data_IF_046653830897
#
_entry.id   IF_046653830897
#
_cell.length_a   1.000
_cell.length_b   1.000
_cell.length_c   1.000
_cell.angle_alpha   90.00
_cell.angle_beta   90.00
_cell.angle_gamma   90.00
#
_symmetry.space_group_name_H-M   'P 1'
#
loop_
_entity.id
_entity.type
_entity.pdbx_description
1 polymer ?
#
# COMPACT_ATOMS: atom_id res chain seq x y z
N UNK A 1 -15.83 9.22 19.03
CA UNK A 1 -14.61 10.12 18.49
C UNK A 1 -12.99 9.96 18.58
N UNK A 2 -12.56 10.42 19.55
CA UNK A 2 -11.32 9.94 20.16
C UNK A 2 -10.50 8.32 20.04
N UNK A 3 -11.25 7.50 20.63
CA UNK A 3 -10.98 6.11 20.48
C UNK A 3 -11.64 6.01 18.74
N UNK A 4 -12.52 6.35 18.02
CA UNK A 4 -12.89 5.60 16.83
C UNK A 4 -11.51 6.51 15.77
N UNK A 5 -11.23 7.62 15.60
CA UNK A 5 -10.13 8.15 15.40
C UNK A 5 -8.51 7.40 15.57
N UNK A 6 -8.62 6.79 16.59
CA UNK A 6 -7.20 5.79 16.82
C UNK A 6 -7.48 4.96 16.25
N UNK A 7 -8.82 4.20 16.20
CA UNK A 7 -8.91 2.87 15.84
C UNK A 7 -8.68 3.12 14.28
N UNK A 8 -9.20 4.06 13.58
CA UNK A 8 -8.72 4.33 11.97
C UNK A 8 -7.18 4.15 11.56
N UNK A 9 -6.58 5.58 12.65
CA UNK A 9 -5.58 5.09 12.43
C UNK A 9 -4.79 3.62 12.71
N UNK A 10 -4.88 3.15 13.31
CA UNK A 10 -4.48 1.70 13.37
C UNK A 10 -4.81 0.81 12.28
N UNK A 11 -6.05 0.67 11.75
CA UNK A 11 -6.30 0.08 10.74
C UNK A 11 -5.59 0.71 9.06
N UNK A 12 -5.40 1.88 9.12
CA UNK A 12 -4.56 2.78 8.15
C UNK A 12 -3.14 2.52 8.33
N UNK A 13 -2.52 2.03 9.34
CA UNK A 13 -1.25 1.48 9.53
C UNK A 13 -1.01 0.37 9.34
N UNK A 14 -1.99 -0.50 9.70
CA UNK A 14 -2.06 -2.41 9.03
C UNK A 14 -1.79 -1.92 7.96
N UNK A 15 -2.63 -1.59 7.24
CA UNK A 15 -2.67 -0.84 5.51
C UNK A 15 -1.25 -0.64 4.67
N UNK A 16 -1.06 0.63 5.64
CA UNK A 16 0.43 1.07 4.79
C UNK A 16 1.34 -0.17 5.12
N UNK A 17 1.17 -0.80 6.58
CA UNK A 17 2.93 -1.88 6.38
C UNK A 17 2.85 -2.96 5.12
N UNK A 18 1.16 -3.68 5.41
CA UNK A 18 1.23 -4.64 4.14
C UNK A 18 1.30 -4.42 2.90
N UNK A 19 0.73 -3.07 2.76
CA UNK A 19 1.07 -2.35 1.31
C UNK A 19 2.73 -1.74 1.00
N UNK A 20 3.59 -1.39 2.02
CA UNK A 20 4.55 -1.60 1.74
C UNK A 20 5.47 -2.77 1.44
N UNK A 21 5.45 -3.89 2.43
CA UNK A 21 6.10 -5.21 2.50
C UNK A 21 5.53 -5.63 1.36
N UNK A 22 4.63 -5.53 0.38
CA UNK A 22 4.05 -6.29 -0.75
C UNK A 22 4.80 -5.94 -1.97
N UNK A 23 5.34 -4.35 -1.73
CA UNK A 23 6.07 -3.82 -2.99
C UNK A 23 7.58 -4.02 -2.30
N UNK A 24 8.11 -4.61 -1.61
CA UNK A 24 9.46 -5.46 -1.74
C UNK A 24 9.60 -6.71 -3.00
N UNK A 25 8.54 -7.35 -3.02
CA UNK A 25 8.21 -8.61 -3.88
C UNK A 25 7.71 -8.40 -5.13
N UNK A 26 6.90 -7.14 -5.53
CA UNK A 26 6.33 -6.49 -6.83
C UNK A 26 7.45 -6.33 -7.73
N UNK A 27 8.71 -5.91 -7.59
CA UNK A 27 9.48 -6.27 -8.69
C UNK A 27 9.86 -7.56 -9.57
N UNK A 28 10.04 -8.19 -8.98
CA UNK A 28 9.85 -9.77 -9.25
C UNK A 28 8.37 -10.12 -9.98
N UNK A 29 7.64 -10.16 -9.63
CA UNK A 29 6.51 -9.78 -9.77
C UNK A 29 5.73 -9.24 -11.57
N UNK A 30 6.13 -8.16 -11.37
CA UNK A 30 5.97 -7.15 -12.28
C UNK A 30 6.60 -7.70 -13.67
N UNK A 31 8.52 -7.97 -13.32
CA UNK A 31 9.13 -8.70 -14.17
C UNK A 31 8.47 -10.18 -14.72
N UNK A 32 8.39 -10.92 -14.28
CA UNK A 32 7.40 -12.20 -14.61
C UNK A 32 5.71 -11.30 -15.53
N UNK A 33 4.81 -11.01 -15.30
CA UNK A 33 4.14 -10.14 -15.75
C UNK A 33 4.78 -9.54 -17.47
N UNK A 34 5.01 -8.69 -17.23
CA UNK A 34 6.28 -8.54 -18.42
C UNK A 34 6.95 -9.82 -19.39
N UNK A 35 7.56 -10.31 -18.83
CA UNK A 35 7.94 -11.75 -19.33
C UNK A 35 6.88 -12.16 -20.10
N UNK A 36 5.64 -12.25 -19.25
CA UNK A 36 4.36 -13.10 -20.01
C UNK A 36 3.71 -12.60 -21.16
N UNK A 37 3.72 -11.24 -20.91
CA UNK A 37 2.81 -10.35 -22.52
C UNK A 37 4.36 -10.87 -23.02
N UNK A 38 5.41 -10.50 -23.14
CA UNK A 38 6.29 -10.88 -24.41
C UNK A 38 6.06 -12.12 -25.01
N UNK A 39 5.91 -13.63 -24.15
CA UNK A 39 5.49 -14.77 -24.38
C UNK A 39 4.22 -15.18 -25.28
N UNK A 40 3.56 -14.39 -24.72
CA UNK A 40 2.28 -14.35 -25.57
C UNK A 40 1.63 -13.65 -26.76
N UNK A 41 2.45 -12.40 -26.64
CA UNK A 41 2.55 -11.91 -28.05
C UNK A 41 3.00 -12.45 -29.15
N UNK A 42 4.12 -13.30 -28.74
CA UNK A 42 4.66 -14.54 -30.04
C UNK A 42 4.21 -15.18 -30.43
N UNK A 43 3.04 -15.78 -29.44
CA UNK A 43 2.12 -17.08 -29.19
C UNK A 43 0.63 -15.63 -30.46
N UNK A 44 0.58 -15.30 -29.68
CA UNK A 44 -0.35 -14.49 -31.03
C UNK A 44 0.18 -13.90 -31.92
N UNK A 45 1.14 -13.98 -32.37
CA UNK A 45 1.69 -13.84 -34.01
C UNK A 45 1.78 -12.11 -33.78
N UNK A 46 2.01 -11.48 -33.00
CA UNK A 46 2.09 -9.97 -32.35
C UNK A 46 3.25 -9.38 -33.03
N UNK A 47 3.80 -8.48 -33.81
CA UNK A 47 5.01 -7.85 -33.92
C UNK A 47 5.73 -7.74 -32.76
N UNK A 48 7.44 -7.43 -32.38
CA UNK A 48 7.66 -6.68 -31.72
C UNK A 48 7.59 -5.82 -30.77
N UNK A 49 7.50 -4.96 -31.85
CA UNK A 49 6.85 -3.37 -30.91
C UNK A 49 5.59 -2.97 -30.11
N UNK A 50 4.91 -4.56 -30.81
CA UNK A 50 3.17 -4.51 -30.12
C UNK A 50 3.65 -5.25 -29.16
N UNK A 51 4.29 -5.94 -28.57
CA UNK A 51 4.36 -7.01 -27.66
C UNK A 51 5.10 -6.35 -26.78
N UNK A 52 6.09 -5.57 -26.59
CA UNK A 52 6.68 -4.42 -25.88
C UNK A 52 6.12 -3.50 -25.29
N UNK A 53 5.23 -3.06 -25.86
CA UNK A 53 3.93 -2.03 -25.88
C UNK A 53 2.94 -2.76 -25.35
N UNK A 54 2.93 -3.81 -25.24
CA UNK A 54 1.86 -4.77 -24.33
C UNK A 54 2.86 -5.09 -22.75
N UNK A 55 3.91 -5.41 -22.91
CA UNK A 55 4.91 -5.69 -21.56
C UNK A 55 4.97 -4.28 -20.94
N UNK A 56 5.01 -3.19 -21.77
CA UNK A 56 4.88 -2.01 -20.71
C UNK A 56 3.46 -1.76 -19.91
N UNK A 57 2.56 -1.76 -20.81
CA UNK A 57 1.58 -1.87 -20.48
C UNK A 57 0.81 -2.67 -18.80
N UNK A 58 1.43 -3.97 -19.38
CA UNK A 58 1.41 -4.95 -18.22
C UNK A 58 1.75 -4.42 -17.18
N UNK A 59 3.47 -4.31 -17.53
CA UNK A 59 4.17 -3.90 -16.35
C UNK A 59 3.48 -2.72 -15.16
N UNK A 60 2.97 -1.75 -16.14
CA UNK A 60 2.31 -0.03 -15.58
C UNK A 60 1.22 -0.59 -14.69
N UNK A 61 0.12 -1.33 -15.74
CA UNK A 61 -0.86 -2.24 -15.19
C UNK A 61 -1.22 -2.93 -13.40
N UNK A 62 -0.04 -3.50 -13.09
CA UNK A 62 0.44 -4.20 -12.06
C UNK A 62 0.74 -3.35 -11.05
N UNK A 63 1.03 -2.45 -11.52
CA UNK A 63 1.48 -1.30 -10.14
C UNK A 63 0.33 -0.44 -9.94
N UNK A 64 -0.46 0.24 -10.91
CA UNK A 64 -1.92 0.37 -11.13
C UNK A 64 -2.62 0.48 -10.29
N UNK A 65 -2.74 -1.14 -10.39
CA UNK A 65 -3.37 -1.57 -9.35
C UNK A 65 -3.38 -1.51 -7.90
N UNK A 66 -2.17 -1.82 -7.19
CA UNK A 66 -1.52 -0.83 -6.47
C UNK A 66 -1.77 0.62 -6.10
N UNK A 67 -1.66 1.46 -6.59
CA UNK A 67 -1.66 2.81 -6.97
C UNK A 67 -3.43 2.92 -5.90
N UNK A 68 -4.15 2.09 -6.94
CA UNK A 68 -5.65 2.52 -6.91
C UNK A 68 -5.96 1.96 -5.64
N UNK A 69 -5.23 0.52 -5.04
CA UNK A 69 -5.54 0.00 -3.55
C UNK A 69 -4.99 0.84 -2.76
N UNK A 70 -3.77 1.88 -2.98
CA UNK A 70 -3.17 2.50 -1.80
C UNK A 70 -4.17 3.90 -1.83
N UNK A 71 -4.70 4.62 -2.88
CA UNK A 71 -5.83 5.64 -2.79
C UNK A 71 -6.89 4.99 -1.85
N UNK A 72 -7.50 4.23 -2.60
CA UNK A 72 -8.53 4.00 -1.85
C UNK A 72 -8.71 3.78 -0.49
N UNK A 73 -7.45 2.89 0.32
CA UNK A 73 -7.25 3.09 1.41
C UNK A 73 -7.09 4.38 2.49
N UNK A 74 -6.48 5.35 1.55
CA UNK A 74 -6.59 6.46 2.17
C UNK A 74 -7.97 7.15 1.87
N UNK A 75 -8.71 6.89 0.95
CA UNK A 75 -10.03 7.67 1.07
C UNK A 75 -10.73 7.13 1.72
N UNK A 76 -10.37 5.94 2.21
CA UNK A 76 -11.93 5.29 3.08
C UNK A 76 -11.03 6.09 4.80
N UNK A 77 -10.11 6.12 4.98
CA UNK A 77 -9.33 6.72 6.53
C UNK A 77 -10.62 8.42 6.32
N UNK A 78 -10.24 9.05 5.65
CA UNK A 78 -10.34 10.53 4.84
C UNK A 78 -12.43 10.18 5.77
N UNK A 79 -12.89 9.25 4.72
CA UNK A 79 -13.91 9.63 4.79
C UNK A 79 -15.01 8.63 6.06
N UNK A 80 -13.88 8.23 7.04
CA UNK A 80 -14.40 7.97 8.51
C UNK A 80 -13.85 8.95 9.22
N UNK A 81 -12.97 10.15 8.73
CA UNK A 81 -12.68 11.33 9.59
C UNK A 81 -13.95 12.06 9.39
N UNK A 82 -13.92 12.44 8.21
CA UNK A 82 -14.95 13.54 7.84
C UNK A 82 -16.47 13.30 8.34
N UNK A 83 -16.78 12.00 8.75
CA UNK A 83 -18.14 11.16 9.33
C UNK A 83 -17.84 11.65 11.18
N UNK A 84 -16.81 11.82 11.60
CA UNK A 84 -16.13 11.78 12.84
C UNK A 84 -16.44 13.23 13.34
N UNK A 85 -15.93 14.43 12.42
CA UNK A 85 -16.02 16.02 11.96
C UNK A 85 -17.36 15.92 12.05
N UNK A 86 -18.55 15.30 10.85
CA UNK A 86 -19.81 15.64 11.05
C UNK A 86 -20.89 14.88 12.22
N UNK A 87 -20.50 14.61 13.43
CA UNK A 87 -20.47 13.91 14.42
C UNK A 87 -20.51 15.57 15.22
N UNK A 88 -19.39 15.74 15.33
CA UNK A 88 -18.63 16.62 16.07
C UNK A 88 -19.48 17.99 16.32
N UNK A 89 -19.67 18.39 14.78
CA UNK A 89 -20.51 19.47 14.16
C UNK A 89 -21.74 19.77 14.99
N UNK A 90 -22.90 18.44 15.33
CA UNK A 90 -23.94 18.25 15.49
C UNK A 90 -23.91 18.09 17.03
N UNK A 91 -22.86 18.33 17.55
CA UNK A 91 -22.64 18.90 19.00
C UNK A 91 -22.05 20.32 19.43
N UNK A 92 -22.80 20.93 19.66
CA UNK A 92 -22.36 22.53 20.42
C UNK A 92 -21.29 22.39 21.55
N UNK A 93 -20.97 21.35 22.22
CA UNK A 93 -20.46 21.38 23.09
C UNK A 93 -19.02 20.53 22.70
N UNK A 94 -18.84 20.53 22.02
CA UNK A 94 -17.42 20.08 21.09
C UNK A 94 -17.36 21.01 19.35
N UNK A 95 -16.28 20.97 19.78
CA UNK A 95 -15.11 22.14 18.31
C UNK A 95 -15.88 20.97 17.19
N UNK A 96 -16.04 21.66 16.24
CA UNK A 96 -16.41 21.64 15.03
C UNK A 96 -15.34 20.69 14.17
N UNK A 97 -13.88 21.62 14.35
CA UNK A 97 -12.95 20.72 13.81
C UNK A 97 -12.33 19.53 14.62
N UNK A 98 -12.50 18.86 15.52
CA UNK A 98 -12.44 17.85 15.94
C UNK A 98 -11.29 17.48 15.23
N UNK A 99 -11.11 16.57 14.15
CA UNK A 99 -10.43 15.91 13.22
C UNK A 99 -9.79 17.44 12.32
N UNK A 100 -8.81 17.86 12.47
CA UNK A 100 -8.06 18.87 11.70
C UNK A 100 -7.06 18.26 11.15
N UNK A 101 -6.74 19.27 9.79
CA UNK A 101 -5.39 19.13 9.02
C UNK A 101 -4.39 20.38 9.26
N UNK A 102 -3.16 19.64 9.12
CA UNK A 102 -2.22 20.61 9.66
C UNK A 102 -1.74 21.40 8.33
N UNK A 103 -1.81 22.68 8.77
CA UNK A 103 -1.10 23.79 7.76
C UNK A 103 0.48 24.56 8.04
N UNK A 104 1.03 24.35 7.33
CA UNK A 104 2.53 25.28 7.13
C UNK A 104 2.52 26.34 7.15
N UNK A 105 1.87 26.91 5.88
CA UNK A 105 2.16 28.47 5.54
C UNK A 105 0.50 28.72 5.31
N UNK A 106 0.48 30.14 5.24
CA UNK A 106 -1.05 31.01 5.30
C UNK A 106 -0.54 32.18 5.46
N UNK A 107 -1.23 33.02 4.13
CA UNK A 107 -1.68 34.19 4.17
C UNK A 107 -2.99 35.05 4.88
N UNK A 108 -2.60 34.91 6.33
CA UNK A 108 -3.73 35.39 7.33
C UNK A 108 -4.01 34.00 8.79
N UNK A 109 -4.83 34.66 9.38
CA UNK A 109 -4.98 33.74 10.22
C UNK A 109 -5.96 32.41 9.95
N UNK A 110 -5.93 31.06 10.42
CA UNK A 110 -6.71 30.19 10.36
C UNK A 110 -7.86 29.80 11.25
N UNK A 111 -8.97 30.50 10.52
CA UNK A 111 -10.24 30.24 11.27
C UNK A 111 -10.64 29.02 11.88
N UNK A 112 -10.69 28.07 10.31
CA UNK A 112 -11.14 26.64 11.04
C UNK A 112 -10.00 25.74 9.91
N UNK A 113 -10.03 24.87 10.06
CA UNK A 113 -9.25 23.66 9.39
C UNK A 113 -10.13 21.92 9.27
N UNK A 114 -10.72 21.60 8.42
CA UNK A 114 -11.29 20.30 8.76
C UNK A 114 -11.27 19.82 7.31
N UNK A 115 -12.12 18.22 7.42
CA UNK A 115 -12.57 17.67 6.16
C UNK A 115 -13.89 16.92 6.74
N UNK A 116 -14.35 17.90 5.75
CA UNK A 116 -16.05 17.98 5.50
C UNK A 116 -16.47 17.16 4.86
N UNK A 117 -17.55 16.67 5.06
CA UNK A 117 -18.80 15.68 4.77
C UNK A 117 -18.88 15.30 3.75
N UNK A 118 -19.14 16.77 2.70
CA UNK A 118 -19.42 16.86 1.84
C UNK A 118 -18.25 16.30 1.03
N UNK A 119 -18.47 15.51 -0.20
CA UNK A 119 -18.08 14.67 -1.39
C UNK A 119 -18.14 15.15 -2.43
N UNK A 120 -16.62 15.02 -3.76
CA UNK A 120 -17.00 15.35 -4.84
C UNK A 120 -16.37 14.61 -5.38
N UNK A 121 -16.51 13.92 -6.60
CA UNK A 121 -15.74 13.10 -7.63
C UNK A 121 -14.37 13.21 -7.57
N UNK A 122 -13.33 12.43 -7.20
CA UNK A 122 -11.95 12.95 -7.35
C UNK A 122 -11.75 11.72 -8.36
N UNK A 123 -10.67 12.23 -9.28
CA UNK A 123 -10.08 11.36 -9.96
C UNK A 123 -8.37 11.39 -9.74
N UNK A 124 -7.71 10.06 -9.93
CA UNK A 124 -6.42 9.69 -10.30
C UNK A 124 -5.89 9.24 -11.29
N UNK A 125 -5.20 9.46 -12.01
CA UNK A 125 -4.27 8.83 -13.34
C UNK A 125 -3.76 7.24 -12.95
N UNK A 126 -3.88 6.44 -13.46
CA UNK A 126 -3.39 5.53 -13.53
C UNK A 126 -3.17 4.53 -14.80
N UNK A 127 -1.43 4.85 -14.89
CA UNK A 127 -0.92 3.94 -16.07
C UNK A 127 -1.28 2.48 -16.08
N UNK A 128 -1.14 2.06 -17.53
CA UNK A 128 -0.78 0.68 -18.09
C UNK A 128 -2.46 -0.05 -18.15
N UNK A 129 -2.35 -1.28 -18.70
CA UNK A 129 -3.38 -2.22 -18.61
C UNK A 129 -3.73 -2.67 -17.37
N UNK A 130 -4.37 -1.81 -16.36
CA UNK A 130 -5.79 -2.65 -15.51
C UNK A 130 -6.12 -3.69 -15.20
N UNK A 131 -7.14 -3.15 -16.33
CA UNK A 131 -8.31 -4.18 -16.60
C UNK A 131 -7.66 -5.53 -16.68
N UNK A 132 -6.28 -5.38 -17.24
CA UNK A 132 -6.58 -7.44 -17.64
C UNK A 132 -5.99 -7.99 -15.90
N UNK A 133 -5.59 -7.14 -14.87
CA UNK A 133 -6.07 -7.59 -13.66
C UNK A 133 -7.01 -7.36 -12.65
N UNK A 134 -7.88 -6.79 -13.26
CA UNK A 134 -9.44 -6.91 -12.72
C UNK A 134 -10.64 -8.26 -12.98
N UNK A 135 -10.22 -8.53 -14.84
CA UNK A 135 -11.22 -9.35 -15.04
C UNK A 135 -10.94 -11.06 -14.40
N UNK A 136 -10.26 -11.01 -13.50
CA UNK A 136 -10.86 -12.57 -12.54
C UNK A 136 -12.19 -12.08 -12.39
N UNK A 137 -12.64 -13.55 -12.60
CA UNK A 137 -14.56 -13.57 -12.27
C UNK A 137 -14.61 -13.21 -10.59
N UNK A 138 -14.47 -12.22 -10.01
CA UNK A 138 -14.90 -11.88 -8.79
C UNK A 138 -15.26 -10.38 -9.01
N UNK A 139 -16.77 -10.75 -7.57
CA UNK A 139 -17.61 -9.49 -7.74
C UNK A 139 -16.43 -8.01 -7.13
N UNK A 140 -15.70 -8.01 -7.17
CA UNK A 140 -14.99 -6.57 -6.19
C UNK A 140 -13.93 -6.63 -7.87
N UNK A 141 -13.70 -7.23 -8.82
CA UNK A 141 -12.77 -7.03 -9.67
C UNK A 141 -14.11 -5.80 -10.67
N UNK A 142 -15.30 -6.60 -10.53
CA UNK A 142 -16.40 -5.77 -11.65
C UNK A 142 -17.17 -4.58 -10.68
N UNK A 143 -16.49 -4.28 -9.37
CA UNK A 143 -16.78 -2.90 -8.87
C UNK A 143 -15.38 -1.76 -9.28
N UNK A 144 -14.38 -2.76 -9.30
CA UNK A 144 -13.04 -1.54 -9.56
C UNK A 144 -13.32 -1.12 -11.05
N UNK A 145 -13.91 -1.96 -11.59
CA UNK A 145 -13.71 -2.16 -13.69
C UNK A 145 -14.73 -0.86 -13.21
N UNK A 146 -15.65 -1.18 -12.73
CA UNK A 146 -16.90 0.30 -12.90
C UNK A 146 -16.85 1.51 -12.20
N UNK A 147 -15.34 1.96 -11.53
CA UNK A 147 -14.68 3.22 -11.46
C UNK A 147 -13.52 3.32 -12.64
N UNK A 148 -13.12 2.81 -13.07
CA UNK A 148 -12.07 2.95 -14.34
C UNK A 148 -12.86 3.52 -15.30
N UNK A 149 -12.50 4.55 -15.37
CA UNK A 149 -12.63 5.42 -16.68
C UNK A 149 -11.68 5.76 -17.86
N UNK A 150 -10.98 4.56 -18.75
CA UNK A 150 -9.49 4.57 -19.32
C UNK A 150 -8.83 4.56 -18.02
N UNK A 151 -7.86 5.79 -18.30
CA UNK A 151 -6.60 5.86 -17.57
C UNK A 151 -6.61 6.55 -15.95
N UNK A 152 -8.45 6.65 -15.80
CA UNK A 152 -8.57 7.47 -14.62
C UNK A 152 -9.29 6.33 -13.60
N UNK A 153 -8.48 6.20 -12.27
CA UNK A 153 -9.76 5.93 -11.34
C UNK A 153 -10.11 6.69 -10.32
N UNK A 154 -11.85 6.51 -10.28
CA UNK A 154 -13.02 7.42 -9.46
C UNK A 154 -13.21 7.16 -8.56
N UNK A 155 -13.28 8.29 -7.50
CA UNK A 155 -13.93 7.87 -6.39
C UNK A 155 -14.30 9.23 -5.67
N UNK A 156 -15.59 8.71 -4.44
CA UNK A 156 -16.28 9.86 -4.24
C UNK A 156 -15.53 10.10 -2.87
N UNK A 157 -14.97 11.90 -3.10
CA UNK A 157 -13.96 12.18 -1.51
C UNK A 157 -14.12 13.01 -0.91
N UNK A 158 -14.48 12.76 0.25
CA UNK A 158 -14.49 13.84 1.37
C UNK A 158 -13.62 15.64 0.47
N UNK A 159 -13.78 16.20 0.93
CA UNK A 159 -13.23 17.64 0.74
C UNK A 159 -12.34 18.14 1.76
N UNK A 160 -11.12 18.49 1.58
CA UNK A 160 -10.01 18.90 2.62
C UNK A 160 -10.66 20.60 2.43
N UNK A 161 -10.83 21.01 3.48
CA UNK A 161 -11.33 22.68 3.90
C UNK A 161 -10.30 23.22 5.02
N UNK A 162 -10.21 24.63 4.71
CA UNK A 162 -9.39 25.89 5.03
C UNK A 162 -10.15 26.63 5.30
N UNK A 163 -11.02 27.16 6.02
CA UNK A 163 -11.27 28.65 6.43
C UNK A 163 -10.09 29.67 7.08
N UNK A 164 -9.97 30.73 5.94
CA UNK A 164 -8.85 31.44 6.93
C UNK A 164 -9.45 33.37 6.36
N UNK A 165 -8.76 34.17 7.04
CA UNK A 165 -9.41 36.08 6.62
C UNK A 165 -9.34 36.07 5.00
N UNK A 166 -8.33 35.39 4.12
CA UNK A 166 -8.25 35.55 2.96
C UNK A 166 -9.29 34.82 1.86
N UNK A 167 -10.13 34.02 2.61
CA UNK A 167 -11.22 33.44 1.86
C UNK A 167 -11.41 31.91 2.00
N UNK A 168 -11.48 30.53 1.22
CA UNK A 168 -12.09 29.19 1.59
C UNK A 168 -11.24 28.63 0.95
N UNK A 169 -10.12 27.84 1.16
CA UNK A 169 -9.49 26.81 0.74
C UNK A 169 -10.54 25.32 0.48
N UNK A 170 -11.04 24.88 -0.55
CA UNK A 170 -11.80 23.49 -0.24
C UNK A 170 -11.18 22.79 -1.41
N UNK A 171 -10.30 21.48 -1.46
CA UNK A 171 -10.31 20.52 -2.56
C UNK A 171 -10.44 19.36 -2.02
N UNK A 172 -10.85 18.05 -3.05
CA UNK A 172 -10.89 17.10 -2.64
C UNK A 172 -9.66 16.10 -2.84
N UNK A 173 -9.06 15.19 -2.50
CA UNK A 173 -7.91 14.28 -2.42
C UNK A 173 -7.95 13.88 -3.67
N UNK A 174 -7.61 14.49 -5.15
CA UNK A 174 -7.43 14.09 -6.31
C UNK A 174 -6.14 14.20 -6.93
N UNK A 175 -5.50 13.93 -8.48
CA UNK A 175 -4.89 13.82 -9.14
C UNK A 175 -3.79 15.09 -8.47
N UNK A 176 -4.92 16.42 -8.51
CA UNK A 176 -3.83 17.82 -8.52
C UNK A 176 -3.50 17.59 -6.90
N UNK A 177 -4.13 17.22 -5.92
CA UNK A 177 -3.20 17.22 -4.91
C UNK A 177 -2.16 16.68 -4.68
N UNK A 178 -2.14 15.17 -5.49
CA UNK A 178 -1.15 14.51 -5.23
C UNK A 178 -0.07 15.24 -5.87
N UNK A 179 -0.05 15.61 -7.18
CA UNK A 179 0.83 16.16 -7.89
C UNK A 179 1.69 18.05 -7.15
N UNK A 180 0.77 18.31 -6.33
CA UNK A 180 1.06 19.42 -5.41
C UNK A 180 2.26 18.75 -4.03
N UNK A 181 2.10 17.70 -4.29
CA UNK A 181 3.29 17.25 -3.37
C UNK A 181 4.60 17.88 -3.06
N UNK A 182 5.52 18.55 -2.35
CA UNK A 182 7.24 18.56 -2.64
C UNK A 182 7.41 17.55 -1.52
N UNK A 183 7.97 16.56 -1.94
CA UNK A 183 9.05 15.67 -1.48
C UNK A 183 10.29 16.18 -0.37
N UNK A 184 10.77 17.11 -0.58
CA UNK A 184 11.71 17.94 -0.19
C UNK A 184 11.45 18.72 1.00
N UNK A 185 10.09 18.96 0.88
CA UNK A 185 9.61 19.77 2.34
C UNK A 185 8.62 18.81 2.87
N UNK A 186 8.11 18.13 2.55
CA UNK A 186 7.21 17.14 3.22
C UNK A 186 5.78 17.74 3.55
N UNK A 187 5.26 18.59 2.33
CA UNK A 187 3.83 19.40 2.32
C UNK A 187 3.72 19.75 0.85
N UNK A 188 2.41 20.09 0.82
CA UNK A 188 1.36 20.25 -0.79
C UNK A 188 1.22 21.19 -0.35
N UNK A 189 1.84 22.15 -1.88
CA UNK A 189 1.98 23.18 -2.36
C UNK A 189 0.94 23.55 -3.46
N UNK A 190 0.42 24.26 -3.28
CA UNK A 190 -0.84 24.95 -4.55
C UNK A 190 -0.47 26.19 -5.42
N UNK A 191 -0.40 25.94 -6.70
CA UNK A 191 0.33 27.25 -7.49
C UNK A 191 -1.07 27.96 -7.62
N UNK A 192 -2.28 27.95 -7.03
CA UNK A 192 -3.58 28.80 -7.40
C UNK A 192 -3.91 29.27 -6.00
N UNK A 193 -3.38 28.94 -4.38
CA UNK A 193 -3.77 28.88 -3.59
C UNK A 193 -2.27 29.36 -2.79
N UNK A 194 -2.56 30.55 -1.67
CA UNK A 194 -1.65 30.77 -0.73
C UNK A 194 -1.33 29.98 0.50
N UNK A 195 -2.14 28.54 0.35
CA UNK A 195 -2.40 27.70 1.51
C UNK A 195 -1.51 26.15 1.22
N UNK A 196 -0.56 26.50 2.08
CA UNK A 196 0.35 25.27 2.35
C UNK A 196 0.03 24.27 3.51
N UNK A 197 -0.19 22.99 2.89
CA UNK A 197 -0.80 21.78 3.58
C UNK A 197 0.55 20.89 4.21
N UNK A 198 0.52 20.52 5.39
CA UNK A 198 1.67 20.04 6.00
C UNK A 198 1.26 18.43 5.78
N UNK A 199 -0.01 18.07 6.22
CA UNK A 199 -0.93 16.59 5.85
C UNK A 199 -0.78 16.16 6.85
N UNK A 200 -0.55 16.67 8.07
CA UNK A 200 -0.63 16.16 9.65
C UNK A 200 -2.53 16.03 9.87
N UNK A 201 -2.97 15.14 9.87
CA UNK A 201 -4.33 15.04 10.23
C UNK A 201 -4.00 14.64 11.76
N UNK A 202 -5.08 15.57 13.25
CA UNK A 202 -4.67 15.32 14.32
C UNK A 202 -6.19 15.38 15.02
N UNK A 203 -6.25 15.14 16.14
CA UNK A 203 -7.04 15.17 16.77
C UNK A 203 -7.05 15.69 18.55
N UNK A 204 -7.41 16.52 19.28
CA UNK A 204 -7.24 16.91 19.91
C UNK A 204 -7.54 16.39 21.34
N UNK A 205 -6.94 16.78 22.64
CA UNK A 205 -6.88 15.89 23.66
C UNK A 205 -8.41 16.01 24.14
N UNK A 206 -8.62 14.98 25.57
CA UNK A 206 -9.84 14.91 25.85
C UNK A 206 -9.58 14.76 27.17
N UNK A 207 -10.24 16.28 27.78
CA UNK A 207 -9.85 16.37 29.49
C UNK A 207 -8.32 16.60 29.67
N UNK A 208 -7.72 16.77 31.04
CA UNK A 208 -6.74 17.13 31.39
C UNK A 208 -6.07 15.37 30.92
N UNK A 209 -4.65 15.71 30.02
CA UNK A 209 -3.73 14.16 29.65
C UNK A 209 -2.96 14.01 31.18
N UNK A 210 -3.16 15.07 32.10
CA UNK A 210 -1.99 14.80 33.15
C UNK A 210 -3.08 14.26 34.53
N UNK A 211 -4.21 13.83 34.32
CA UNK A 211 -5.37 13.52 35.50
C UNK A 211 -5.45 12.00 34.64
N UNK A 212 -5.44 11.96 33.53
CA UNK A 212 -6.44 10.26 32.63
C UNK A 212 -6.80 10.71 31.58
N UNK A 213 -6.97 12.03 31.03
CA UNK A 213 -7.15 12.50 30.00
C UNK A 213 -6.89 11.87 29.14
N UNK A 214 -7.40 12.04 27.66
CA UNK A 214 -6.28 11.54 26.60
C UNK A 214 -6.11 12.74 25.55
N UNK A 215 -4.67 12.40 25.50
CA UNK A 215 -3.98 13.20 24.76
C UNK A 215 -4.14 13.77 23.04
N UNK A 216 -3.57 15.03 22.64
CA UNK A 216 -3.62 14.94 21.45
C UNK A 216 -2.97 13.99 20.30
N UNK A 217 -3.64 13.70 19.24
CA UNK A 217 -2.58 12.36 18.45
C UNK A 217 -2.55 13.31 17.57
N UNK A 218 -1.56 12.67 16.27
CA UNK A 218 -2.09 12.16 15.18
C UNK A 218 -2.09 11.43 14.48
N UNK A 219 -3.38 11.24 13.45
CA UNK A 219 -3.96 9.68 13.33
C UNK A 219 -3.98 9.97 11.85
N UNK A 220 -3.61 10.22 11.08
CA UNK A 220 -2.70 10.16 9.77
C UNK A 220 -1.82 11.42 9.60
N UNK A 221 -0.72 10.46 8.69
CA UNK A 221 0.03 11.41 7.55
C UNK A 221 -0.30 11.38 6.17
N UNK A 222 -0.41 12.10 5.45
CA UNK A 222 -0.60 12.53 3.78
C UNK A 222 0.92 11.83 3.07
N UNK A 223 1.61 12.46 4.21
CA UNK A 223 2.91 12.29 3.29
C UNK A 223 3.88 10.74 3.65
N UNK A 224 3.36 9.99 4.41
CA UNK A 224 3.39 8.21 4.55
C UNK A 224 2.52 7.34 3.26
N UNK A 225 1.19 8.29 2.80
CA UNK A 225 0.71 8.03 1.67
C UNK A 225 1.88 7.85 0.51
N UNK A 226 1.94 9.40 0.18
CA UNK A 226 2.88 10.40 -0.77
C UNK A 226 4.37 8.87 -0.69
N UNK A 227 4.82 8.60 0.36
CA UNK A 227 6.12 7.82 0.27
C UNK A 227 5.60 6.81 -0.81
N UNK A 228 4.63 5.67 -0.08
CA UNK A 228 4.54 4.98 -0.72
C UNK A 228 4.02 5.02 -2.22
N UNK A 229 3.34 5.84 -2.25
CA UNK A 229 2.57 6.20 -4.06
C UNK A 229 3.90 6.43 -4.58
N UNK A 230 4.81 7.15 -4.24
CA UNK A 230 5.96 7.70 -4.91
C UNK A 230 7.12 6.12 -4.76
N UNK A 231 6.98 5.41 -3.89
CA UNK A 231 7.96 3.89 -4.24
C UNK A 231 7.18 2.91 -5.24
N UNK A 232 5.71 2.65 -5.33
CA UNK A 232 5.17 2.29 -6.79
C UNK A 232 5.65 2.44 -7.62
N UNK A 233 5.78 4.05 -7.85
CA UNK A 233 5.84 4.91 -9.10
C UNK A 233 7.29 4.42 -9.68
N UNK A 234 8.59 4.68 -8.54
CA UNK A 234 9.49 4.31 -8.73
C UNK A 234 10.06 3.09 -9.11
N UNK A 235 9.75 1.83 -8.62
CA UNK A 235 9.69 0.67 -8.75
C UNK A 235 8.75 -0.05 -10.07
N UNK A 236 7.68 0.89 -10.44
CA UNK A 236 7.05 0.93 -11.88
C UNK A 236 8.34 1.23 -12.84
N UNK A 237 8.75 2.57 -12.38
CA UNK A 237 9.81 3.22 -14.00
C UNK A 237 11.06 2.13 -13.41
N UNK A 238 11.61 1.97 -12.80
CA UNK A 238 12.77 0.84 -12.19
C UNK A 238 12.42 -0.47 -13.46
N UNK A 239 11.56 -1.59 -13.13
CA UNK A 239 11.16 -2.65 -13.88
C UNK A 239 10.86 -2.52 -15.43
N UNK A 240 10.24 -0.98 -15.96
CA UNK A 240 10.03 -0.85 -17.11
C UNK A 240 11.01 -0.31 -17.80
N UNK A 241 12.02 0.29 -16.87
CA UNK A 241 13.63 0.61 -18.01
C UNK A 241 14.12 -0.43 -17.59
N UNK A 242 13.88 -1.79 -17.29
CA UNK A 242 15.03 -2.99 -17.55
C UNK A 242 14.33 -3.64 -18.50
N UNK A 243 13.33 -3.37 -19.36
CA UNK A 243 12.80 -3.81 -20.70
C UNK A 243 12.88 -2.47 -21.56
N UNK A 244 13.81 -3.40 -22.85
CA UNK A 244 13.87 -2.37 -24.24
C UNK A 244 13.72 -3.23 -25.16
N UNK A 245 13.20 -2.45 -26.20
CA UNK A 245 12.61 -3.20 -27.60
C UNK A 245 13.85 -4.38 -28.53
N UNK A 246 14.99 -4.08 -28.01
CA UNK A 246 16.20 -4.91 -28.40
C UNK A 246 16.68 -6.35 -27.79
N UNK A 247 15.58 -6.18 -26.45
CA UNK A 247 15.60 -7.60 -25.55
C UNK A 247 14.35 -7.68 -26.12
N UNK A 248 13.73 -7.79 -26.53
CA UNK A 248 12.05 -8.30 -27.01
C UNK A 248 12.51 -8.43 -28.38
N UNK A 249 13.20 -8.15 -29.36
CA UNK A 249 13.78 -8.69 -30.93
C UNK A 249 14.54 -9.61 -30.63
N UNK A 250 15.54 -9.54 -29.48
CA UNK A 250 17.02 -10.58 -29.45
C UNK A 250 15.64 -11.97 -28.55
N UNK A 251 14.65 -11.81 -28.14
CA UNK A 251 13.85 -13.62 -27.60
C UNK A 251 12.85 -13.44 -28.41
N UNK A 252 12.53 -12.23 -29.12
CA UNK A 252 12.16 -13.09 -30.44
C UNK A 252 12.92 -13.95 -32.03
N UNK A 253 13.89 -13.25 -31.92
CA UNK A 253 14.78 -14.26 -32.97
C UNK A 253 15.38 -15.20 -32.02
N UNK A 254 15.40 -15.59 -31.02
CA UNK A 254 15.72 -17.17 -30.46
C UNK A 254 14.93 -17.57 -30.25
N UNK A 255 13.24 -17.21 -30.31
CA UNK A 255 12.70 -18.38 -30.24
C UNK A 255 12.07 -18.85 -31.81
N UNK A 256 12.10 -17.81 -32.81
CA UNK A 256 11.97 -18.34 -33.85
C UNK A 256 13.12 -19.18 -34.45
N UNK A 257 13.98 -19.06 -34.16
CA UNK A 257 15.38 -20.19 -34.01
C UNK A 257 14.92 -21.24 -33.00
N UNK A 258 14.24 -21.88 -32.56
CA UNK A 258 13.79 -22.79 -31.85
C UNK A 258 14.85 -22.81 -30.54
N UNK A 259 15.28 -21.66 -30.19
CA UNK A 259 16.75 -21.18 -28.97
C UNK A 259 15.93 -21.44 -27.53
N UNK A 260 14.49 -20.57 -28.16
CA UNK A 260 13.65 -20.50 -26.39
C UNK A 260 12.55 -21.00 -27.04
N UNK A 261 11.87 -21.45 -25.85
CA UNK A 261 10.19 -22.04 -25.96
C UNK A 261 9.60 -20.37 -25.13
N UNK A 262 8.25 -20.25 -25.65
CA UNK A 262 7.63 -18.83 -24.72
C UNK A 262 7.95 -19.20 -23.23
N UNK A 263 7.79 -21.29 -22.85
CA UNK A 263 7.57 -21.65 -21.66
C UNK A 263 8.88 -20.77 -20.96
N UNK A 264 10.18 -20.34 -21.45
CA UNK A 264 11.31 -20.65 -20.99
C UNK A 264 11.48 -18.70 -20.37
N UNK A 265 10.36 -18.21 -21.72
CA UNK A 265 10.31 -16.81 -21.26
C UNK A 265 9.92 -16.45 -20.32
N UNK A 266 8.60 -16.84 -20.29
CA UNK A 266 7.81 -16.98 -18.99
C UNK A 266 8.67 -17.57 -17.74
N UNK A 267 9.39 -18.09 -17.65
CA UNK A 267 9.65 -18.87 -16.36
C UNK A 267 8.53 -19.90 -15.93
N UNK A 268 9.03 -20.43 -14.65
CA UNK A 268 7.91 -21.13 -14.15
C UNK A 268 7.58 -20.85 -13.09
N UNK A 269 7.42 -19.51 -12.55
CA UNK A 269 6.25 -18.75 -11.77
C UNK A 269 5.22 -17.93 -12.61
N UNK A 270 5.44 -17.85 -13.67
CA UNK A 270 4.79 -16.72 -15.13
C UNK A 270 3.81 -18.30 -15.65
N UNK A 271 4.68 -19.48 -15.79
CA UNK A 271 4.08 -20.73 -16.22
C UNK A 271 3.37 -21.15 -15.20
N UNK A 272 3.25 -20.92 -14.40
CA UNK A 272 2.17 -21.49 -13.29
C UNK A 272 1.11 -20.81 -12.76
N UNK A 273 1.10 -19.06 -13.47
CA UNK A 273 0.22 -18.40 -13.59
C UNK A 273 -0.52 -18.63 -14.74
N UNK A 274 -0.01 -18.18 -16.08
CA UNK A 274 -0.83 -19.18 -16.88
C UNK A 274 -1.50 -20.45 -17.10
N UNK A 275 -1.02 -21.29 -16.15
CA UNK A 275 -1.74 -22.95 -16.30
C UNK A 275 -2.78 -22.53 -14.90
N UNK A 276 -2.41 -21.81 -14.19
CA UNK A 276 -3.84 -21.76 -13.07
C UNK A 276 -4.69 -20.97 -13.26
N UNK A 277 -4.07 -19.69 -14.06
CA UNK A 277 -5.32 -18.67 -14.29
C UNK A 277 -5.92 -17.79 -13.00
N UNK A 278 -4.57 -17.64 -11.92
CA UNK A 278 -4.55 -17.04 -11.00
C UNK A 278 -3.48 -16.25 -10.68
N UNK A 279 -3.20 -15.35 -9.97
CA UNK A 279 -2.08 -15.02 -9.89
C UNK A 279 -1.68 -15.17 -7.98
N UNK A 280 -2.67 -15.37 -7.42
CA UNK A 280 -2.73 -15.72 -6.10
C UNK A 280 -1.99 -16.91 -5.51
N UNK A 281 -1.14 -16.44 -4.95
CA UNK A 281 0.43 -17.41 -4.52
C UNK A 281 -0.33 -18.81 -3.62
N UNK A 282 -1.51 -18.11 -2.76
CA UNK A 282 -2.11 -18.88 -1.71
C UNK A 282 -3.50 -19.95 -2.37
N UNK A 283 -3.12 -19.90 -3.62
CA UNK A 283 -4.77 -20.52 -4.55
C UNK A 283 -3.77 -21.82 -4.47
N UNK A 284 -4.73 -23.00 -4.53
CA UNK A 284 -4.22 -24.49 -4.60
C UNK A 284 -4.25 -24.60 -6.00
N UNK A 285 -4.45 -23.95 -7.15
CA UNK A 285 -4.21 -23.89 -8.66
C UNK A 285 -3.17 -23.35 -8.74
N UNK A 286 -2.81 -22.08 -8.68
CA UNK A 286 -1.16 -21.89 -8.35
C UNK A 286 -0.42 -22.36 -8.04
N UNK A 287 -0.71 -23.02 -6.64
CA UNK A 287 0.48 -23.97 -5.99
C UNK A 287 0.70 -25.59 -6.92
N UNK A 288 -0.39 -25.73 -7.26
CA UNK A 288 -0.41 -27.11 -8.02
C UNK A 288 0.35 -26.38 -9.41
N UNK A 289 0.06 -25.97 -10.31
CA UNK A 289 0.70 -25.50 -11.26
C UNK A 289 2.18 -24.94 -11.41
N UNK A 290 2.95 -24.48 -9.78
CA UNK A 290 3.92 -24.61 -9.53
C UNK A 290 4.67 -25.34 -9.53
N UNK A 291 4.42 -26.56 -8.54
CA UNK A 291 4.56 -27.59 -8.32
C UNK A 291 4.53 -28.88 -9.71
N UNK A 292 3.83 -28.48 -10.15
CA UNK A 292 3.79 -29.58 -11.88
C UNK A 292 4.95 -28.83 -12.52
N UNK A 293 5.53 -27.48 -12.13
CA UNK A 293 6.18 -26.78 -13.53
C UNK A 293 7.77 -26.98 -12.30
N UNK A 294 7.87 -27.09 -11.02
CA UNK A 294 9.28 -27.36 -10.77
C UNK A 294 9.43 -29.03 -10.54
N UNK A 295 8.51 -29.85 -11.28
CA UNK A 295 8.70 -30.95 -11.58
C UNK A 295 8.76 -31.45 -9.67
N UNK A 296 8.04 -31.13 -8.43
CA UNK A 296 8.07 -31.75 -7.26
C UNK A 296 7.01 -32.53 -7.48
N UNK A 297 6.96 -33.90 -7.58
CA UNK A 297 6.51 -34.80 -6.88
C UNK A 297 5.81 -34.58 -5.59
N UNK A 298 4.20 -34.34 -5.65
CA UNK A 298 3.05 -33.91 -4.55
C UNK A 298 4.29 -34.27 -3.45
N UNK A 299 4.63 -32.73 -3.24
CA UNK A 299 4.75 -32.57 -1.62
C UNK A 299 4.05 -33.22 -0.59
N UNK A 300 3.95 -33.95 0.43
CA UNK A 300 3.27 -34.07 1.39
C UNK A 300 2.88 -32.97 2.24
N UNK A 301 1.72 -32.14 1.96
CA UNK A 301 1.51 -31.06 2.47
C UNK A 301 0.91 -31.29 3.90
N UNK A 302 0.63 -32.17 4.47
CA UNK A 302 0.20 -32.76 5.90
C UNK A 302 1.56 -32.17 6.76
N UNK A 303 2.33 -31.66 6.13
CA UNK A 303 3.60 -31.00 6.94
C UNK A 303 4.22 -29.53 6.79
N UNK A 304 3.22 -28.90 6.07
CA UNK A 304 3.51 -27.58 5.75
C UNK A 304 3.28 -27.45 7.37
N UNK A 305 4.37 -26.91 8.35
CA UNK A 305 4.56 -26.49 9.88
C UNK A 305 3.90 -25.14 9.72
N UNK A 306 2.63 -25.37 11.04
CA UNK A 306 2.35 -23.88 11.51
C UNK A 306 3.92 -24.05 12.36
N UNK A 307 4.29 -22.98 12.09
CA UNK A 307 5.32 -22.40 13.14
C UNK A 307 5.05 -21.72 14.55
N UNK A 308 5.23 -22.54 16.03
CA UNK A 308 4.74 -21.38 16.69
C UNK A 308 5.79 -20.36 17.09
N UNK A 309 5.78 -19.09 17.15
CA UNK A 309 6.72 -18.39 17.57
C UNK A 309 5.92 -17.63 19.23
N UNK A 310 7.53 -17.46 19.89
CA UNK A 310 7.21 -17.11 21.50
C UNK A 310 7.79 -15.81 21.41
N UNK A 311 7.40 -14.63 21.50
CA UNK A 311 7.30 -13.15 21.32
C UNK A 311 7.87 -12.55 22.89
N UNK A 312 9.00 -12.03 22.64
CA UNK A 312 9.13 -11.41 24.24
C UNK A 312 9.68 -10.04 23.75
N UNK A 313 8.91 -8.78 24.82
CA UNK A 313 9.17 -6.93 24.09
C UNK A 313 8.26 -6.47 23.92
N UNK A 314 8.58 -4.92 23.64
CA UNK A 314 6.86 -3.68 22.96
C UNK A 314 6.74 -4.29 21.95
N UNK A 315 5.68 -4.03 22.10
CA UNK A 315 4.78 -4.15 20.46
C UNK A 315 4.06 -2.64 19.86
N UNK A 316 4.50 -1.35 20.55
CA UNK A 316 4.24 -0.61 20.36
C UNK A 316 5.34 0.62 20.52
N UNK A 317 5.37 1.75 19.77
CA UNK A 317 6.41 2.68 19.77
C UNK A 317 5.66 4.04 20.15
N UNK A 318 6.15 5.12 21.00
CA UNK A 318 5.54 6.62 21.44
C UNK A 318 6.87 7.54 20.77
N UNK A 319 6.40 8.43 20.27
CA UNK A 319 7.21 9.89 19.49
C UNK A 319 7.02 10.57 20.75
N UNK A 320 8.23 11.42 21.33
CA UNK A 320 8.12 12.53 22.42
C UNK A 320 8.11 13.36 21.18
N UNK A 321 8.15 14.52 22.18
CA UNK A 321 7.35 15.54 21.33
C UNK A 321 9.15 16.77 20.99
N UNK A 322 10.03 16.01 20.78
CA UNK A 322 11.17 16.10 20.11
C UNK A 322 11.43 15.07 18.74
N UNK A 323 10.42 14.48 18.37
CA UNK A 323 10.01 13.58 17.35
C UNK A 323 11.54 12.19 17.80
N UNK A 324 11.70 11.88 18.96
CA UNK A 324 12.13 10.37 18.81
C UNK A 324 11.45 9.40 19.42
N UNK A 325 11.57 8.26 18.26
CA UNK A 325 10.88 7.41 18.35
C UNK A 325 11.36 6.91 20.06
N UNK A 326 10.68 5.98 21.16
CA UNK A 326 11.14 4.87 21.89
C UNK A 326 9.69 4.35 21.85
N UNK A 327 10.37 3.04 22.09
CA UNK A 327 9.21 2.01 22.96
C UNK A 327 8.25 2.35 23.50
N UNK A 328 7.14 2.10 23.39
CA UNK A 328 5.93 2.03 24.29
C UNK A 328 6.28 1.28 25.13
N UNK A 329 6.53 1.83 26.63
CA UNK A 329 6.90 1.25 28.00
C UNK A 329 5.29 0.37 28.75
N UNK A 330 4.14 0.66 27.90
CA UNK A 330 3.30 -0.06 28.51
C UNK A 330 2.75 -1.21 27.46
N UNK A 331 3.27 -1.66 26.08
CA UNK A 331 2.94 -2.49 25.47
C UNK A 331 4.03 -4.02 25.48
N UNK A 332 4.90 -3.97 26.57
CA UNK A 332 5.77 -5.32 26.58
C UNK A 332 4.59 -6.62 27.11
N UNK A 333 4.94 -7.29 25.76
CA UNK A 333 4.09 -8.63 25.66
C UNK A 333 5.64 -9.05 26.19
N UNK A 334 4.52 -10.68 27.27
CA UNK A 334 6.42 -11.11 27.73
C UNK A 334 5.65 -12.99 27.31
N UNK A 335 6.08 -13.37 26.37
CA UNK A 335 6.17 -14.75 26.56
C UNK A 335 4.89 -15.52 25.41
N UNK A 336 4.38 -14.23 24.81
CA UNK A 336 3.08 -14.68 23.75
C UNK A 336 3.47 -15.23 22.54
N UNK A 337 2.60 -16.52 22.71
CA UNK A 337 2.57 -17.58 21.62
C UNK A 337 1.97 -17.06 20.30
N UNK A 338 2.15 -17.01 19.28
CA UNK A 338 1.48 -16.75 18.15
C UNK A 338 1.65 -17.77 17.03
N UNK A 339 0.77 -18.42 16.34
CA UNK A 339 0.96 -19.67 15.20
C UNK A 339 0.59 -18.95 14.21
N UNK A 340 1.41 -19.40 13.06
CA UNK A 340 1.26 -18.62 12.09
C UNK A 340 2.69 -18.82 10.93
N UNK A 341 2.22 -18.20 9.68
CA UNK A 341 3.45 -18.16 8.58
C UNK A 341 4.54 -17.13 9.48
N UNK A 342 5.63 -17.39 9.37
CA UNK A 342 6.70 -16.13 9.60
C UNK A 342 7.02 -15.16 8.19
N UNK A 343 6.92 -13.93 8.33
CA UNK A 343 7.53 -13.13 7.73
C UNK A 343 8.76 -12.58 7.85
N UNK A 344 9.55 -12.23 7.26
CA UNK A 344 11.42 -12.20 7.46
C UNK A 344 11.94 -10.89 6.75
N UNK A 345 11.71 -9.83 6.67
CA UNK A 345 12.31 -8.59 5.85
C UNK A 345 14.11 -9.12 5.73
N UNK A 346 14.91 -9.54 6.68
CA UNK A 346 16.35 -10.54 6.30
C UNK A 346 16.64 -11.68 6.73
N UNK A 347 16.47 -12.99 6.26
CA UNK A 347 16.84 -13.92 6.71
C UNK A 347 18.13 -14.59 7.19
N UNK A 348 18.11 -15.21 8.22
CA UNK A 348 19.55 -15.55 8.72
C UNK A 348 20.49 -15.92 7.77
N UNK A 349 21.68 -16.10 7.85
CA UNK A 349 22.63 -17.04 6.78
C UNK A 349 22.26 -18.26 7.10
N UNK A 350 21.56 -19.41 6.35
CA UNK A 350 21.37 -20.68 6.59
C UNK A 350 19.67 -20.75 7.00
N UNK A 351 18.58 -19.76 6.73
CA UNK A 351 17.16 -19.98 7.27
C UNK A 351 16.92 -19.77 8.63
N UNK A 352 15.65 -19.83 9.09
CA UNK A 352 14.96 -19.99 10.21
C UNK A 352 14.81 -21.38 10.60
N UNK A 353 14.88 -21.86 11.74
CA UNK A 353 15.72 -22.92 12.85
C UNK A 353 14.37 -23.09 13.66
N UNK A 354 13.83 -24.43 13.82
CA UNK A 354 12.57 -24.46 14.74
C UNK A 354 13.63 -24.77 16.15
N UNK A 355 13.09 -23.87 17.26
CA UNK A 355 13.61 -23.77 18.84
C UNK A 355 15.08 -23.12 18.73
N UNK A 356 15.66 -21.93 17.98
CA UNK A 356 16.01 -21.02 18.20
C UNK A 356 16.03 -19.50 18.37
N UNK A 357 16.60 -19.00 18.75
CA UNK A 357 15.96 -17.65 18.87
C UNK A 357 16.46 -16.34 18.42
N UNK A 358 15.72 -15.66 17.98
CA UNK A 358 15.85 -14.43 17.04
C UNK A 358 16.04 -13.35 17.36
N UNK A 359 16.61 -12.40 16.98
CA UNK A 359 16.37 -11.19 17.76
C UNK A 359 15.53 -10.16 16.58
N UNK A 360 14.80 -8.81 17.12
CA UNK A 360 13.91 -8.77 16.05
C UNK A 360 14.40 -6.99 16.63
N UNK A 361 14.51 -6.02 15.31
CA UNK A 361 14.61 -4.91 15.30
C UNK A 361 13.46 -3.82 16.36
N UNK A 362 13.47 -3.17 16.62
CA UNK A 362 12.41 -1.90 17.14
C UNK A 362 11.46 -1.62 16.40
N UNK A 363 10.24 -1.45 16.73
CA UNK A 363 9.40 -2.86 16.90
C UNK A 363 8.31 -3.17 16.05
N UNK A 364 8.31 -4.55 15.94
CA UNK A 364 6.55 -5.10 15.55
C UNK A 364 5.24 -4.43 16.15
N UNK A 365 4.10 -4.55 14.95
CA UNK A 365 3.08 -4.54 15.35
C UNK A 365 2.34 -6.22 15.18
N UNK A 366 1.28 -6.31 16.47
CA UNK A 366 0.85 -7.69 16.23
C UNK A 366 -0.18 -6.99 16.98
N UNK A 367 -1.28 -6.97 15.66
CA UNK A 367 -2.98 -7.25 15.51
C UNK A 367 -3.47 -8.36 15.97
N UNK A 368 -3.88 -8.06 17.71
CA UNK A 368 -5.14 -9.24 17.77
C UNK A 368 -6.47 -8.96 17.20
N UNK A 369 -6.60 -9.81 16.17
CA UNK A 369 -7.92 -10.78 15.82
C UNK A 369 -7.94 -11.94 15.01
N UNK A 370 -7.62 -12.97 15.29
CA UNK A 370 -7.78 -14.60 14.69
C UNK A 370 -7.24 -15.13 13.44
N UNK A 371 -6.77 -14.05 12.80
CA UNK A 371 -5.44 -14.50 11.97
C UNK A 371 -3.91 -13.68 11.76
N UNK A 372 -3.49 -13.92 12.47
CA UNK A 372 -1.88 -13.50 12.89
C UNK A 372 -0.90 -13.80 12.15
N UNK A 373 -0.70 -12.63 11.43
CA UNK A 373 1.00 -12.44 10.82
C UNK A 373 1.99 -11.90 11.50
N UNK A 374 3.03 -12.54 11.84
CA UNK A 374 4.08 -12.30 12.47
C UNK A 374 5.41 -11.87 11.85
N UNK A 375 5.74 -10.81 12.06
CA UNK A 375 6.88 -10.33 11.47
C UNK A 375 8.47 -10.48 12.00
N UNK A 376 9.59 -10.65 11.56
CA UNK A 376 10.59 -10.65 12.49
C UNK A 376 11.71 -9.95 11.77
N UNK A 377 12.44 -9.20 12.26
CA UNK A 377 13.37 -8.06 11.66
C UNK A 377 14.88 -8.01 12.39
N UNK A 378 15.72 -9.03 11.26
CA UNK A 378 17.07 -9.07 12.17
C UNK A 378 18.16 -7.92 12.00
N UNK A 379 18.41 -7.57 13.01
CA UNK A 379 19.87 -6.34 13.28
C UNK A 379 21.25 -7.70 13.77
N UNK A 380 22.12 -7.74 12.66
CA UNK A 380 23.40 -7.85 12.96
C UNK A 380 24.24 -7.13 14.10
N UNK A 381 24.50 -7.54 15.01
CA UNK A 381 25.13 -7.40 16.13
C UNK A 381 27.34 -7.20 16.00
#
# INVERSE_FOLDING_TARGET
>A
MHQSATSEKASYDAAYITASNHLTDTVSIAALEGRHAIAQGYEDSENESEAFNTLLNRVRGYYGLQKMQTWSTLVKALVQFSHINNTAAEDPDIADNWVSVGIEELDGDVQSNWISPERETASISIEGDVEHFLEEDDERGDELLDKLDGDEFELQVPIIEVEHDGGTFARPFDQEFIDAYDADAEVFEFDDSDVTIRGNIGIPNVGDSGEGGLPTRTVLRLSDFMELWNEVESQSNYVVGNFDIDLVSDMYEAMDDGRLDPSDVRGAAGMSRFLSGTDDAASDSYRMALLHQLDLEQPDLSEVASFEVEYTGYTDTVRDDDGYAHPDYDSWAEAETYAGLPFVRETPEGGMNAGETYATGLPLLVSDRDDGLAIVDYESG
#
